data_IF_235889970185
#
_entry.id   IF_235889970185
#
_cell.length_a   1.000
_cell.length_b   1.000
_cell.length_c   1.000
_cell.angle_alpha   90.00
_cell.angle_beta   90.00
_cell.angle_gamma   90.00
#
_symmetry.space_group_name_H-M   'P 1'
#
loop_
_entity.id
_entity.type
_entity.pdbx_description
1 polymer ?
#
# COMPACT_ATOMS: atom_id res chain seq x y z
N UNK A 1 -2.01 2.73 26.40
CA UNK A 1 -0.82 1.53 26.04
C UNK A 1 -0.10 2.12 26.81
N UNK A 2 0.15 1.21 28.17
CA UNK A 2 1.67 1.87 29.81
C UNK A 2 2.83 1.28 29.41
N UNK A 3 3.35 0.46 28.02
CA UNK A 3 4.47 -0.15 27.58
C UNK A 3 4.49 0.44 26.67
N UNK A 4 5.68 1.65 26.96
CA UNK A 4 6.57 2.78 26.05
C UNK A 4 7.25 1.61 25.25
N UNK A 5 7.58 -0.07 25.23
CA UNK A 5 8.27 -1.09 24.53
C UNK A 5 7.64 -1.71 23.48
N UNK A 6 6.26 -1.72 23.89
CA UNK A 6 4.96 -2.22 23.22
C UNK A 6 4.78 -1.18 21.72
N UNK A 7 4.39 0.21 22.17
CA UNK A 7 4.60 1.21 21.21
C UNK A 7 5.67 1.16 20.34
N UNK A 8 6.97 1.30 21.04
CA UNK A 8 8.28 0.78 19.72
C UNK A 8 7.81 -0.62 18.77
N UNK A 9 7.83 -1.04 19.62
CA UNK A 9 7.40 -2.20 18.36
C UNK A 9 6.76 -2.37 17.64
N UNK A 10 5.17 -1.88 17.83
CA UNK A 10 4.29 -1.71 17.04
C UNK A 10 4.45 -0.23 15.70
N UNK A 11 5.68 0.36 15.98
CA UNK A 11 6.04 1.30 15.08
C UNK A 11 6.90 0.63 14.03
N UNK A 12 7.58 -0.04 14.65
CA UNK A 12 9.00 -1.08 13.54
C UNK A 12 7.61 -1.90 13.06
N UNK A 13 7.16 -2.67 13.82
CA UNK A 13 6.16 -3.00 13.00
C UNK A 13 5.75 -2.60 11.53
N UNK A 14 5.16 -1.38 11.56
CA UNK A 14 4.42 -0.57 10.93
C UNK A 14 4.96 -0.38 9.74
N UNK A 15 6.35 0.32 10.09
CA UNK A 15 6.95 0.38 9.10
C UNK A 15 7.85 -0.52 8.31
N UNK A 16 8.15 -1.53 8.95
CA UNK A 16 8.51 -3.04 8.02
C UNK A 16 6.94 -3.10 6.93
N UNK A 17 6.00 -2.59 7.33
CA UNK A 17 4.80 -3.26 6.71
C UNK A 17 4.66 -2.09 5.44
N UNK A 18 4.94 -0.61 5.82
CA UNK A 18 5.29 0.04 4.89
C UNK A 18 5.92 0.10 3.85
N UNK A 19 7.40 -0.79 4.27
CA UNK A 19 8.09 -0.61 3.40
C UNK A 19 7.85 -2.14 2.38
N UNK A 20 7.42 -2.97 2.89
CA UNK A 20 7.01 -3.95 1.85
C UNK A 20 5.63 -3.49 1.55
N UNK A 21 4.98 -2.54 1.69
CA UNK A 21 3.57 -1.88 0.49
C UNK A 21 4.28 -1.74 -0.52
N UNK A 22 5.48 -0.86 -0.48
CA UNK A 22 5.88 -0.45 -1.42
C UNK A 22 6.19 -0.93 -2.66
N UNK A 23 7.06 -2.58 -2.30
CA UNK A 23 7.01 -3.29 -3.45
C UNK A 23 5.94 -4.03 -4.08
N UNK A 24 4.99 -4.22 -2.95
CA UNK A 24 3.50 -4.35 -3.58
C UNK A 24 3.09 -3.62 -4.36
N UNK A 25 3.06 -2.28 -4.58
CA UNK A 25 2.98 -0.91 -5.03
C UNK A 25 3.51 -1.30 -6.39
N UNK A 26 4.35 -0.87 -6.34
CA UNK A 26 5.55 -1.18 -7.99
C UNK A 26 5.63 -2.26 -8.30
N UNK A 27 4.84 -3.70 -8.23
CA UNK A 27 4.26 -4.84 -8.59
C UNK A 27 2.79 -4.14 -9.62
N UNK A 28 1.92 -4.04 -8.36
CA UNK A 28 0.86 -3.52 -9.14
C UNK A 28 0.67 -2.55 -10.48
N UNK A 29 1.70 -1.73 -10.46
CA UNK A 29 2.53 -0.85 -11.46
C UNK A 29 3.19 -1.30 -12.26
N UNK A 30 3.84 -2.04 -12.55
CA UNK A 30 4.36 -3.27 -13.31
C UNK A 30 3.69 -3.47 -14.16
N UNK A 31 2.61 -4.57 -13.64
CA UNK A 31 1.64 -5.46 -14.22
C UNK A 31 0.63 -4.25 -14.96
N UNK A 32 -0.13 -3.55 -14.21
CA UNK A 32 -0.22 -2.14 -15.22
C UNK A 32 0.15 -1.68 -16.54
N UNK A 33 1.54 -1.68 -16.25
CA UNK A 33 2.14 -1.37 -17.37
C UNK A 33 2.22 -2.84 -18.78
N UNK A 34 2.64 -3.72 -18.29
CA UNK A 34 2.39 -4.95 -18.92
C UNK A 34 0.74 -4.98 -19.48
N UNK A 35 0.24 -4.67 -19.35
CA UNK A 35 -1.72 -4.57 -19.17
C UNK A 35 -2.50 -3.65 -20.02
N UNK A 36 -1.51 -2.45 -20.73
CA UNK A 36 -1.52 -1.52 -21.12
C UNK A 36 -0.63 -2.52 -23.04
N UNK A 37 -1.60 -2.07 -24.10
CA UNK A 37 -1.30 -2.12 -25.17
C UNK A 37 -0.52 -1.25 -26.04
N UNK A 38 0.70 -1.02 -26.47
CA UNK A 38 1.62 0.13 -26.66
C UNK A 38 0.98 0.36 -28.10
N UNK A 39 0.05 -0.41 -28.76
CA UNK A 39 -0.33 0.48 -30.30
C UNK A 39 -1.90 1.20 -29.86
N UNK A 40 -2.08 0.76 -28.96
CA UNK A 40 -3.69 1.81 -29.00
C UNK A 40 -4.12 2.32 -27.63
N UNK A 41 -3.13 2.02 -26.65
CA UNK A 41 -3.47 2.41 -25.09
C UNK A 41 -4.46 1.82 -24.31
N UNK A 42 -5.49 0.69 -24.78
CA UNK A 42 -6.32 0.22 -24.36
C UNK A 42 -5.93 -1.41 -23.95
N UNK A 43 -6.53 -1.53 -22.51
CA UNK A 43 -6.30 -2.79 -21.86
C UNK A 43 -6.37 -4.27 -22.66
N UNK A 44 -5.00 -5.05 -22.23
CA UNK A 44 -5.17 -6.18 -23.09
C UNK A 44 -5.96 -6.85 -22.88
N UNK A 45 -6.93 -7.31 -21.32
CA UNK A 45 -8.02 -7.56 -21.38
C UNK A 45 -8.44 -7.00 -20.33
N UNK A 46 -9.62 -6.56 -20.38
CA UNK A 46 -10.72 -5.41 -19.36
C UNK A 46 -10.60 -6.04 -17.96
N UNK A 47 -11.00 -7.20 -18.21
CA UNK A 47 -11.69 -7.99 -16.88
C UNK A 47 -10.24 -8.13 -16.08
N UNK A 48 -9.07 -8.41 -16.31
CA UNK A 48 -8.03 -8.52 -15.69
C UNK A 48 -7.73 -7.48 -15.29
N UNK A 49 -7.46 -6.40 -16.03
CA UNK A 49 -7.33 -4.64 -15.89
C UNK A 49 -8.12 -3.97 -14.74
N UNK A 50 -9.06 -4.76 -14.70
CA UNK A 50 -10.28 -4.32 -13.69
C UNK A 50 -9.73 -4.68 -12.27
N UNK A 51 -9.22 -6.26 -12.03
CA UNK A 51 -8.98 -6.52 -10.94
C UNK A 51 -7.94 -5.96 -10.81
N UNK A 52 -6.56 -5.83 -11.46
CA UNK A 52 -5.54 -4.86 -11.48
C UNK A 52 -5.69 -3.53 -10.41
N UNK A 53 -6.56 -2.92 -10.91
CA UNK A 53 -7.41 -1.61 -10.61
C UNK A 53 -7.83 -1.98 -9.23
N UNK A 54 -8.77 -2.74 -9.25
CA UNK A 54 -9.18 -2.79 -7.73
C UNK A 54 -8.13 -3.26 -6.65
N UNK A 55 -6.70 -3.58 -6.88
CA UNK A 55 -5.59 -4.41 -6.33
C UNK A 55 -4.82 -2.90 -6.04
N UNK A 56 -4.80 -2.05 -6.82
CA UNK A 56 -4.24 -0.12 -6.43
C UNK A 56 -5.39 0.20 -5.49
N UNK A 57 -6.71 -0.05 -6.05
CA UNK A 57 -7.35 1.01 -4.60
C UNK A 57 -7.49 0.17 -3.22
N UNK A 58 -7.20 -0.72 -2.90
CA UNK A 58 -6.91 -1.55 -1.73
C UNK A 58 -5.73 -1.50 -1.18
N UNK A 59 -4.86 -0.83 -2.09
CA UNK A 59 -3.44 -0.82 -1.57
C UNK A 59 -3.56 0.62 -0.97
N UNK A 60 -3.94 1.62 -1.74
CA UNK A 60 -4.36 2.98 -1.13
C UNK A 60 -5.47 3.31 -0.13
N UNK A 61 -6.46 2.25 -0.38
CA UNK A 61 -6.88 2.30 1.40
C UNK A 61 -6.16 1.66 2.34
N UNK A 62 -5.12 0.51 2.25
CA UNK A 62 -4.17 0.04 2.98
C UNK A 62 -3.08 1.31 3.50
N UNK A 63 -2.39 1.83 2.27
CA UNK A 63 -1.34 3.04 3.06
C UNK A 63 -1.97 3.77 3.43
N UNK A 64 -3.17 4.23 3.29
CA UNK A 64 -4.03 6.01 4.07
C UNK A 64 -3.99 5.22 5.89
N UNK A 65 -4.63 3.69 5.76
CA UNK A 65 -4.23 3.17 6.98
C UNK A 65 -3.55 3.27 8.11
N UNK A 66 -2.30 2.95 7.26
CA UNK A 66 -0.61 2.74 7.73
C UNK A 66 -0.60 4.67 8.00
N UNK A 67 -0.89 5.20 7.52
CA UNK A 67 -0.55 6.48 7.73
C UNK A 67 -1.18 7.32 8.91
N UNK A 68 -2.72 7.00 8.64
CA UNK A 68 -3.26 7.27 9.78
C UNK A 68 -3.11 6.58 11.60
N UNK A 69 -2.52 5.68 11.37
CA UNK A 69 -2.15 4.86 12.60
C UNK A 69 -0.62 5.62 12.65
N UNK A 70 0.00 5.69 11.85
CA UNK A 70 1.55 6.26 12.43
C UNK A 70 0.95 7.99 12.98
N UNK A 71 0.15 8.52 12.11
CA UNK A 71 -0.49 10.12 13.22
C UNK A 71 -0.84 9.56 14.64
N UNK A 72 -1.61 8.66 14.75
CA UNK A 72 -1.97 8.27 15.87
C UNK A 72 -1.31 8.12 17.06
N UNK A 73 0.10 7.18 16.74
CA UNK A 73 1.17 6.74 17.42
C UNK A 73 1.90 7.53 17.18
N UNK A 74 2.16 8.70 16.57
CA UNK A 74 2.52 9.87 16.93
C UNK A 74 2.19 11.21 18.07
N UNK A 75 0.89 11.01 17.95
CA UNK A 75 -0.07 11.69 19.46
C UNK A 75 -0.51 11.44 19.79
N UNK A 76 0.80 10.05 20.77
CA UNK A 76 0.51 9.39 22.08
C UNK A 76 2.14 9.38 22.54
N UNK A 77 2.80 10.56 21.94
CA UNK A 77 4.09 10.80 22.96
C UNK A 77 3.72 11.67 24.15
N UNK A 78 4.32 11.45 25.34
CA UNK A 78 4.17 12.60 26.39
C UNK A 78 4.90 14.02 25.90
#
# INVERSE_FOLDING_TARGET
>A
MENRRDLENVREQLETIKNNSRNIFEGIVAINLIMVDDNNGKSKDANLSAQIARLGEKYDEMSSVIEETEEMLNTRQP
#
